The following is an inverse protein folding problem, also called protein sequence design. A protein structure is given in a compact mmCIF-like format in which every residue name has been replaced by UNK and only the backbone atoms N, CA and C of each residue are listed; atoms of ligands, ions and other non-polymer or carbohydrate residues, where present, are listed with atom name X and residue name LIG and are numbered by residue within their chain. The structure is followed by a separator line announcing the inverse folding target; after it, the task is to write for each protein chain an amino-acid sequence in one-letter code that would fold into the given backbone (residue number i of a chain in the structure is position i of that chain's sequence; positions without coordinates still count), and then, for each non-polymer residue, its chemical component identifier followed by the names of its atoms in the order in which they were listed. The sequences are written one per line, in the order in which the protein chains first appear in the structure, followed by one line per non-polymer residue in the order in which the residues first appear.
data_IF_161302512830
#
_entry.id   IF_161302512830
#
_cell.length_a   1.000
_cell.length_b   1.000
_cell.length_c   1.000
_cell.angle_alpha   90.00
_cell.angle_beta   90.00
_cell.angle_gamma   90.00
#
_symmetry.space_group_name_H-M   'P 1'
#
loop_
_entity.id
_entity.type
_entity.pdbx_description
1 polymer ?
#
# COMPACT_ATOMS: atom_id res chain seq x y z
N UNK A 1 7.56 12.17 -4.35
CA UNK A 1 6.23 12.12 -5.14
C UNK A 1 5.05 12.81 -3.98
N UNK A 2 4.57 13.98 -4.96
CA UNK A 2 3.41 14.54 -4.63
C UNK A 2 2.04 13.76 -4.42
N UNK A 3 1.21 13.73 -3.18
CA UNK A 3 0.15 12.71 -3.00
C UNK A 3 -1.03 13.62 -2.78
N UNK A 4 -1.86 13.65 -3.85
CA UNK A 4 -3.31 14.77 -3.51
C UNK A 4 -4.25 13.89 -2.45
N UNK A 5 -4.11 13.90 -1.02
CA UNK A 5 -5.03 12.99 -0.31
C UNK A 5 -5.60 14.02 0.62
N UNK A 6 -6.46 14.90 0.22
CA UNK A 6 -7.32 15.93 1.13
C UNK A 6 -8.01 15.32 2.13
N UNK A 7 -8.24 13.71 2.10
CA UNK A 7 -8.98 13.33 3.73
C UNK A 7 -8.40 12.50 4.75
N UNK A 8 -6.99 12.41 4.40
CA UNK A 8 -6.11 11.90 5.35
C UNK A 8 -4.93 12.66 5.61
N UNK A 9 -4.53 13.90 4.87
CA UNK A 9 -4.10 15.38 5.19
C UNK A 9 -4.04 15.26 6.60
N UNK A 10 -5.67 15.39 7.32
CA UNK A 10 -5.45 15.98 8.51
C UNK A 10 -5.24 14.87 9.51
N UNK A 11 -4.08 15.08 10.57
CA UNK A 11 -3.66 13.95 11.38
C UNK A 11 -2.01 13.37 10.76
N UNK A 12 -1.57 14.04 9.37
CA UNK A 12 -0.15 13.67 9.25
C UNK A 12 0.57 14.90 9.65
N UNK A 13 1.56 14.43 9.98
CA UNK A 13 2.91 15.58 10.37
C UNK A 13 4.08 15.09 9.10
N UNK A 14 5.38 15.91 9.50
CA UNK A 14 6.09 16.13 9.00
C UNK A 14 7.10 14.59 9.22
N UNK A 15 7.14 13.61 8.93
CA UNK A 15 8.08 12.62 9.64
C UNK A 15 7.35 11.50 10.39
N UNK A 16 5.29 11.66 10.03
CA UNK A 16 4.81 10.60 9.73
C UNK A 16 5.06 9.66 9.41
N UNK A 17 4.75 8.19 9.15
CA UNK A 17 4.58 6.74 8.21
C UNK A 17 3.19 7.20 7.64
N UNK A 18 3.09 6.62 6.26
CA UNK A 18 1.76 6.31 5.48
C UNK A 18 1.91 5.72 4.68
N UNK A 19 1.21 4.34 4.41
CA UNK A 19 1.04 3.12 3.58
C UNK A 19 0.85 3.98 2.23
N UNK A 20 1.32 3.75 0.94
CA UNK A 20 0.99 4.27 -0.38
C UNK A 20 1.14 2.41 -0.97
N UNK A 21 0.09 2.13 -1.63
CA UNK A 21 -0.52 0.95 -2.17
C UNK A 21 0.45 -0.23 -1.15
N UNK A 22 0.28 0.21 0.14
CA UNK A 22 1.16 -0.99 1.80
C UNK A 22 2.38 -1.16 1.23
N UNK A 23 3.15 0.07 0.62
CA UNK A 23 4.62 0.30 0.76
C UNK A 23 4.16 1.54 1.65
N UNK A 24 5.10 1.45 2.87
CA UNK A 24 5.94 2.58 4.18
C UNK A 24 6.67 3.30 3.52
N UNK A 25 5.88 4.79 3.76
CA UNK A 25 6.70 6.41 3.09
C UNK A 25 6.92 7.38 4.28
N UNK A 26 7.56 7.58 4.62
CA UNK A 26 7.59 8.85 5.60
C UNK A 26 7.31 10.37 4.58
N UNK A 27 6.35 10.93 5.34
CA UNK A 27 5.99 12.16 4.88
C UNK A 27 7.25 13.32 5.04
N UNK A 28 7.48 14.04 4.05
CA UNK A 28 8.21 15.00 4.11
C UNK A 28 8.09 16.16 4.16
N UNK A 29 7.21 16.35 3.42
CA UNK A 29 6.21 17.67 3.39
C UNK A 29 4.87 17.66 3.00
N UNK A 30 4.10 19.07 3.89
CA UNK A 30 2.77 18.94 3.92
C UNK A 30 2.10 20.00 3.15
N UNK A 31 1.31 19.67 2.37
CA UNK A 31 0.28 20.39 1.19
C UNK A 31 -0.74 20.71 1.94
N UNK A 32 -1.44 21.79 1.27
CA UNK A 32 -2.89 22.40 1.21
C UNK A 32 -3.67 20.67 1.33
N UNK A 33 -3.52 20.20 -0.08
CA UNK A 33 -4.26 18.90 -0.43
C UNK A 33 -3.68 17.77 -0.22
N UNK A 34 -2.70 17.56 0.30
CA UNK A 34 -1.93 16.50 0.09
C UNK A 34 -0.60 16.37 1.38
N UNK A 35 0.56 15.93 0.88
CA UNK A 35 1.46 15.30 1.50
C UNK A 35 2.59 15.12 0.29
N UNK A 36 3.80 15.27 0.40
CA UNK A 36 4.90 14.82 -0.43
C UNK A 36 5.97 13.26 0.43
N UNK A 37 6.13 12.44 -0.34
CA UNK A 37 7.15 11.46 0.09
C UNK A 37 8.56 11.45 -0.90
N UNK A 38 9.39 10.93 0.23
CA UNK A 38 10.82 10.46 -1.18
C UNK A 38 10.81 9.17 -0.60
N UNK A 39 10.71 8.19 -1.89
CA UNK A 39 10.44 6.86 -2.36
C UNK A 39 12.51 6.11 -2.13
N UNK A 40 12.51 5.82 -1.47
CA UNK A 40 14.00 5.29 -1.64
C UNK A 40 14.27 4.15 -3.02
N UNK A 41 15.28 3.64 -3.67
CA UNK A 41 15.76 3.09 -4.72
C UNK A 41 15.42 1.57 -4.27
N UNK A 42 15.08 0.93 -2.85
CA UNK A 42 14.65 -0.43 -2.94
C UNK A 42 13.39 -0.18 -2.74
N UNK A 43 12.37 0.70 -2.19
CA UNK A 43 10.83 0.56 -2.28
C UNK A 43 10.55 0.83 -3.88
N UNK A 44 11.72 1.56 -4.92
CA UNK A 44 10.82 1.54 -6.16
C UNK A 44 11.31 0.32 -6.74
N UNK A 45 12.34 -0.89 -6.59
CA UNK A 45 12.42 -2.15 -7.08
C UNK A 45 11.80 -2.89 -6.52
N UNK A 46 11.11 -2.67 -5.49
CA UNK A 46 9.99 -3.52 -4.79
C UNK A 46 9.01 -3.40 -4.99
N UNK A 47 8.54 -2.56 -5.23
CA UNK A 47 6.97 -2.14 -5.16
C UNK A 47 6.79 -1.65 -6.32
N UNK A 48 5.33 -1.54 -6.87
CA UNK A 48 4.52 -0.61 -8.28
C UNK A 48 4.87 0.52 -8.45
N UNK A 49 5.53 1.52 -6.88
CA UNK A 49 5.66 2.37 -7.36
C UNK A 49 6.99 3.43 -8.36
N UNK A 50 7.53 2.56 -9.07
CA UNK A 50 8.83 2.81 -10.31
C UNK A 50 7.20 3.10 -10.84
N UNK A 51 6.29 2.28 -11.30
CA UNK A 51 5.42 2.06 -12.51
C UNK A 51 4.58 3.92 -11.93
N UNK A 52 4.37 4.51 -11.57
CA UNK A 52 3.70 5.77 -10.57
C UNK A 52 3.58 6.67 -11.95
N UNK A 53 2.83 7.10 -12.30
CA UNK A 53 2.65 8.54 -13.07
C UNK A 53 1.68 9.55 -12.62
N UNK A 54 1.76 10.91 -13.21
CA UNK A 54 0.77 11.94 -12.48
C UNK A 54 -0.30 11.22 -12.92
N UNK A 55 -1.36 11.60 -12.02
CA UNK A 55 -2.76 11.00 -12.39
C UNK A 55 -3.09 9.32 -11.68
N UNK A 56 -1.73 8.56 -11.40
CA UNK A 56 -1.77 7.35 -10.77
C UNK A 56 -3.29 7.23 -9.59
N UNK A 57 -3.70 6.39 -9.19
CA UNK A 57 -4.76 6.37 -8.11
C UNK A 57 -3.70 5.37 -7.44
N UNK A 58 -4.26 5.53 -5.84
CA UNK A 58 -2.98 4.48 -5.15
C UNK A 58 -4.47 4.84 -3.64
N UNK A 59 -3.77 3.11 -3.12
CA UNK A 59 -4.58 2.97 -1.71
C UNK A 59 -3.59 3.45 -0.89
N UNK A 60 -4.15 4.73 0.12
CA UNK A 60 -3.51 5.25 1.13
C UNK A 60 -4.16 4.96 2.19
N UNK A 61 -2.57 4.29 3.54
CA UNK A 61 -3.17 4.34 5.27
C UNK A 61 -2.10 4.84 5.99
N UNK A 62 -2.87 5.46 6.78
CA UNK A 62 -2.21 6.10 8.19
C UNK A 62 -1.42 4.94 9.01
N UNK A 63 -0.35 5.16 9.63
CA UNK A 63 0.06 4.17 10.63
C UNK A 63 -0.53 3.91 11.77
N UNK A 64 -1.15 3.23 12.43
CA UNK A 64 -2.17 2.90 13.26
C UNK A 64 -1.71 3.51 14.53
N UNK A 65 -2.33 3.99 15.27
CA UNK A 65 -2.12 4.59 16.54
C UNK A 65 -2.15 3.94 17.84
N UNK A 66 -1.12 3.62 18.51
CA UNK A 66 -1.10 2.85 19.76
C UNK A 66 -2.58 2.90 20.28
N UNK A 67 -2.87 1.61 20.69
CA UNK A 67 -3.98 1.44 21.36
C UNK A 67 -5.95 1.75 20.62
N UNK A 68 -5.31 1.92 19.40
CA UNK A 68 -6.18 2.02 18.79
C UNK A 68 -7.36 0.83 18.06
N UNK A 69 -8.40 0.43 17.64
CA UNK A 69 -8.95 -0.66 17.05
C UNK A 69 -8.17 -0.94 15.54
N UNK A 70 -7.42 -2.70 15.70
CA UNK A 70 -6.92 -3.02 14.54
C UNK A 70 -7.69 -3.90 14.04
N UNK A 71 -8.36 -3.60 12.87
CA UNK A 71 -9.10 -4.76 11.75
C UNK A 71 -8.21 -5.52 11.19
N UNK A 72 -8.83 -6.70 10.84
CA UNK A 72 -7.61 -7.08 9.65
C UNK A 72 -6.71 -7.85 10.40
N UNK A 73 -5.08 -7.36 10.13
CA UNK A 73 -3.76 -8.16 10.10
C UNK A 73 -3.35 -7.06 10.15
N UNK A 74 -1.48 -7.09 10.93
CA UNK A 74 -0.54 -6.39 10.85
C UNK A 74 -0.07 -6.47 9.54
N UNK A 75 0.07 -5.18 9.29
CA UNK A 75 0.94 -5.07 7.55
C UNK A 75 1.97 -4.04 8.00
N UNK A 76 3.47 -4.20 8.20
CA UNK A 76 4.27 -3.77 8.53
C UNK A 76 4.85 -2.81 7.29
N UNK A 77 4.12 -2.48 6.32
CA UNK A 77 4.51 -1.73 5.17
C UNK A 77 5.95 -1.83 4.51
N UNK A 78 6.23 -3.17 4.35
CA UNK A 78 7.35 -3.43 3.80
C UNK A 78 7.12 -4.85 2.81
N UNK A 79 6.99 -4.12 1.82
CA UNK A 79 7.15 -5.31 0.74
C UNK A 79 7.47 -5.73 -0.03
N UNK A 80 6.76 -7.13 -0.06
CA UNK A 80 8.30 -8.31 -0.05
C UNK A 80 8.43 -8.88 -1.68
N UNK A 81 7.29 -8.58 -2.34
CA UNK A 81 7.14 -8.65 -3.80
C UNK A 81 6.00 -8.24 -4.73
N UNK A 82 6.19 -8.13 -5.75
CA UNK A 82 5.10 -7.49 -6.82
C UNK A 82 4.49 -8.87 -7.62
N UNK A 83 3.23 -9.34 -7.30
CA UNK A 83 2.43 -10.25 -7.99
C UNK A 83 1.75 -9.48 -9.32
N UNK A 84 1.29 -10.69 -9.92
CA UNK A 84 0.46 -10.50 -11.12
C UNK A 84 -0.91 -10.97 -10.97
N UNK A 85 -1.90 -10.05 -11.94
CA UNK A 85 -3.00 -10.30 -11.74
C UNK A 85 -3.54 -11.16 -12.95
N UNK A 86 -4.02 -12.35 -12.88
CA UNK A 86 -3.78 -13.73 -13.95
C UNK A 86 -5.48 -13.96 -14.17
N UNK A 87 -6.60 -13.67 -13.31
CA UNK A 87 -7.67 -13.42 -13.57
C UNK A 87 -8.53 -12.56 -12.61
N UNK A 88 -9.80 -12.05 -13.24
CA UNK A 88 -11.27 -10.66 -12.54
C UNK A 88 -12.30 -11.68 -12.97
N UNK A 89 -12.91 -11.98 -12.07
CA UNK A 89 -14.37 -12.42 -12.27
C UNK A 89 -15.04 -11.55 -11.69
N UNK A 90 -16.94 -11.02 -12.07
CA UNK A 90 -17.83 -10.72 -11.01
C UNK A 90 -18.42 -11.18 -10.65
N UNK A 91 -19.04 -11.78 -9.44
CA UNK A 91 -19.97 -12.63 -9.22
C UNK A 91 -20.76 -11.77 -8.08
N UNK A 92 -22.17 -11.33 -8.49
CA UNK A 92 -23.21 -11.16 -7.56
C UNK A 92 -23.28 -10.30 -6.42
N UNK A 93 -21.73 -9.55 -6.47
CA UNK A 93 -21.95 -8.81 -5.46
C UNK A 93 -20.04 -8.74 -4.79
N UNK A 94 -19.39 -9.54 -5.20
CA UNK A 94 -18.23 -9.36 -4.93
C UNK A 94 -16.91 -9.71 -6.14
N UNK A 95 -16.29 -9.37 -6.14
CA UNK A 95 -15.06 -9.84 -7.79
C UNK A 95 -14.00 -11.21 -6.90
N UNK A 96 -14.00 -11.85 -7.44
CA UNK A 96 -12.97 -12.97 -8.00
C UNK A 96 -12.08 -12.16 -8.40
N UNK A 97 -10.81 -12.10 -7.95
CA UNK A 97 -8.96 -11.93 -8.33
C UNK A 97 -8.44 -12.99 -8.19
N UNK A 98 -7.67 -13.14 -9.38
CA UNK A 98 -7.05 -14.41 -9.49
C UNK A 98 -5.64 -13.65 -9.30
N UNK A 99 -4.35 -14.28 -8.84
CA UNK A 99 -3.19 -13.38 -8.41
C UNK A 99 -1.88 -14.53 -9.07
N UNK A 100 -1.02 -14.22 -9.74
CA UNK A 100 0.52 -15.38 -9.83
C UNK A 100 0.69 -14.88 -8.69
N UNK A 101 1.24 -16.31 -8.03
CA UNK A 101 2.24 -15.82 -6.30
C UNK A 101 3.75 -16.03 -6.75
N UNK A 102 4.46 -14.80 -6.91
CA UNK A 102 5.51 -14.73 -6.55
C UNK A 102 6.45 -15.99 -6.47
N UNK A 103 7.64 -16.43 -6.87
CA UNK A 103 8.06 -17.21 -5.88
C UNK A 103 9.10 -17.11 -4.52
N UNK A 104 8.99 -15.57 -4.34
CA UNK A 104 9.90 -15.07 -3.42
C UNK A 104 9.35 -15.34 -2.26
N UNK A 105 7.51 -15.23 -2.44
CA UNK A 105 6.67 -15.62 -1.27
C UNK A 105 6.05 -16.41 -0.99
N UNK A 106 6.00 -17.84 -1.88
CA UNK A 106 5.14 -18.58 -1.84
C UNK A 106 5.38 -19.56 -0.56
N UNK A 107 6.19 -19.91 -0.23
CA UNK A 107 6.79 -20.39 1.48
C UNK A 107 6.03 -19.69 2.20
N UNK A 108 5.56 -18.78 2.34
CA UNK A 108 4.61 -17.79 3.30
C UNK A 108 3.34 -17.36 3.19
N UNK A 109 2.75 -18.60 2.09
CA UNK A 109 1.06 -17.90 1.87
C UNK A 109 0.94 -19.65 2.61
N UNK A 110 -0.55 -19.35 3.07
CA UNK A 110 -1.07 -20.57 3.39
C UNK A 110 -2.58 -20.26 3.03
N UNK A 111 -3.22 -21.78 3.17
CA UNK A 111 -4.61 -21.90 2.17
C UNK A 111 -5.22 -20.67 3.86
N UNK A 112 -6.22 -20.13 3.29
CA UNK A 112 -6.92 -19.50 4.26
C UNK A 112 -6.61 -18.30 4.83
N UNK A 113 -5.25 -18.12 4.93
CA UNK A 113 -4.35 -17.20 5.50
C UNK A 113 -4.63 -15.66 4.83
N UNK A 114 -4.24 -14.73 5.34
CA UNK A 114 -4.42 -13.47 5.73
C UNK A 114 -2.85 -12.61 4.34
N UNK A 115 -3.11 -11.92 3.63
CA UNK A 115 -2.21 -11.49 2.33
C UNK A 115 -2.65 -9.44 2.64
N UNK A 116 -1.88 -8.90 2.28
CA UNK A 116 -2.03 -7.30 2.02
C UNK A 116 -1.43 -7.13 0.73
N UNK A 117 -2.11 -6.76 -0.11
CA UNK A 117 -1.73 -6.72 -1.88
C UNK A 117 -2.08 -5.38 -2.43
N UNK A 118 -1.72 -4.42 -2.02
CA UNK A 118 -1.44 -2.82 -2.18
C UNK A 118 -2.10 -2.36 -0.95
N UNK A 119 -1.60 -2.39 0.39
CA UNK A 119 -2.53 -2.17 1.25
C UNK A 119 -3.69 -3.29 2.18
#
# INVERSE_FOLDING_TARGET
MEISAPLIRDGLSVGASVALDGACHTVTTLTDGGFIVTSIGTTLSRTVASSYREGSEVNLERAVKMGSRLDGHFVQGHVDAVGRVIGMEERGGYRLIDFEIPPEVEDMIVLHGSIAING
#
